data_IF_623760421118
#
_entry.id   IF_623760421118
#
_cell.length_a   1.000
_cell.length_b   1.000
_cell.length_c   1.000
_cell.angle_alpha   90.00
_cell.angle_beta   90.00
_cell.angle_gamma   90.00
#
_symmetry.space_group_name_H-M   'P 1'
#
loop_
_entity.id
_entity.type
_entity.pdbx_description
1 polymer ?
#
# COMPACT_ATOMS: atom_id res chain seq x y z
N UNK A 1 -47.94 12.89 -26.17
CA UNK A 1 -46.65 13.20 -26.83
C UNK A 1 -45.43 12.15 -26.13
N UNK A 2 -45.30 11.34 -25.77
CA UNK A 2 -44.32 10.66 -25.03
C UNK A 2 -43.68 8.60 -25.17
N UNK A 3 -43.88 8.85 -26.63
CA UNK A 3 -43.73 7.58 -27.17
C UNK A 3 -43.01 7.20 -28.52
N UNK A 4 -42.26 8.66 -28.93
CA UNK A 4 -41.59 8.63 -30.22
C UNK A 4 -39.93 9.01 -30.20
N UNK A 5 -39.15 8.73 -28.77
CA UNK A 5 -37.88 9.52 -28.18
C UNK A 5 -37.13 7.94 -28.35
N UNK A 6 -37.24 6.94 -28.32
CA UNK A 6 -36.87 5.90 -28.28
C UNK A 6 -36.65 4.91 -29.55
N UNK A 7 -36.35 4.95 -30.48
CA UNK A 7 -35.93 4.61 -31.80
C UNK A 7 -34.57 5.34 -32.13
N UNK A 8 -34.29 6.32 -31.62
CA UNK A 8 -32.75 7.12 -32.43
C UNK A 8 -31.96 6.75 -31.60
N UNK A 9 -31.74 6.01 -30.60
CA UNK A 9 -30.26 5.53 -29.68
C UNK A 9 -29.64 4.02 -30.60
N UNK A 10 -30.54 3.24 -31.27
CA UNK A 10 -30.00 1.90 -31.41
C UNK A 10 -29.45 1.62 -33.06
N UNK A 11 -29.20 3.00 -33.77
CA UNK A 11 -28.40 2.87 -34.90
C UNK A 11 -27.25 3.37 -35.35
N UNK A 12 -26.29 3.98 -34.52
CA UNK A 12 -25.45 4.79 -34.63
C UNK A 12 -24.16 3.88 -34.25
N UNK A 13 -24.35 2.59 -34.09
CA UNK A 13 -22.92 1.81 -33.14
C UNK A 13 -22.57 0.46 -34.72
N UNK A 14 -22.93 0.28 -35.62
CA UNK A 14 -22.48 -0.71 -36.74
C UNK A 14 -22.05 0.02 -38.07
N UNK A 15 -21.08 0.64 -37.94
CA UNK A 15 -20.41 1.25 -39.30
C UNK A 15 -19.00 1.83 -39.11
N UNK A 16 -17.92 1.15 -39.52
CA UNK A 16 -16.34 2.06 -39.79
C UNK A 16 -15.99 0.50 -39.73
N UNK A 17 -16.00 0.06 -40.83
CA UNK A 17 -14.48 -1.33 -40.64
C UNK A 17 -14.43 -0.83 -42.64
N UNK A 18 -13.11 -1.19 -42.62
CA UNK A 18 -12.61 -0.90 -44.07
C UNK A 18 -12.09 -0.24 -44.79
N UNK A 19 -11.38 -0.14 -45.79
CA UNK A 19 -10.12 0.59 -46.84
C UNK A 19 -9.49 1.35 -46.19
N UNK A 20 -8.26 1.08 -46.62
CA UNK A 20 -7.17 1.33 -47.78
C UNK A 20 -6.02 -0.14 -47.29
N UNK A 21 -5.66 -1.15 -48.48
CA UNK A 21 -4.61 -1.47 -48.76
C UNK A 21 -3.92 -0.69 -49.65
N UNK A 22 -2.28 -0.94 -50.09
CA UNK A 22 -1.58 -0.98 -51.22
C UNK A 22 -0.20 0.30 -50.85
N UNK A 23 0.87 0.24 -50.61
CA UNK A 23 2.07 0.39 -52.08
C UNK A 23 3.61 0.06 -50.75
N UNK A 24 4.26 -0.80 -51.47
CA UNK A 24 5.59 -1.04 -51.51
C UNK A 24 5.92 -2.06 -52.00
N UNK A 25 6.72 -2.28 -53.03
CA UNK A 25 7.43 -3.23 -53.69
C UNK A 25 8.40 -3.14 -53.08
N UNK A 26 8.95 -4.97 -53.04
CA UNK A 26 10.29 -5.01 -52.87
C UNK A 26 10.94 -6.21 -53.46
N UNK A 27 11.86 -6.00 -54.44
CA UNK A 27 12.08 -7.21 -55.59
C UNK A 27 12.39 -8.38 -54.62
N UNK A 28 12.35 -9.57 -55.92
CA UNK A 28 13.18 -10.89 -55.97
C UNK A 28 14.75 -10.71 -55.92
N UNK A 29 15.02 -11.48 -55.15
CA UNK A 29 16.30 -12.70 -55.86
C UNK A 29 16.45 -13.82 -54.97
N UNK A 30 17.38 -14.92 -55.44
CA UNK A 30 16.65 -16.03 -55.27
C UNK A 30 18.24 -17.13 -55.25
N UNK A 31 17.63 -18.04 -54.29
CA UNK A 31 17.99 -19.98 -54.51
C UNK A 31 18.05 -20.76 -53.16
N UNK A 32 17.80 -21.80 -53.83
CA UNK A 32 17.81 -22.88 -52.84
C UNK A 32 18.61 -23.41 -51.26
N UNK A 33 17.85 -24.74 -50.16
CA UNK A 33 17.06 -25.63 -50.55
C UNK A 33 17.68 -26.11 -49.46
N UNK A 34 16.12 -27.17 -49.00
CA UNK A 34 16.40 -28.71 -48.30
C UNK A 34 15.29 -29.15 -47.56
N UNK A 35 14.92 -30.20 -48.13
CA UNK A 35 13.75 -31.09 -47.74
C UNK A 35 13.12 -31.54 -46.57
N UNK A 36 11.58 -32.10 -46.89
CA UNK A 36 11.04 -32.73 -46.05
C UNK A 36 11.49 -33.88 -45.52
N UNK A 37 11.16 -34.69 -44.18
CA UNK A 37 9.82 -35.12 -44.51
C UNK A 37 9.26 -35.32 -42.42
N UNK A 38 8.07 -35.33 -42.86
CA UNK A 38 7.08 -36.14 -41.81
C UNK A 38 6.55 -36.05 -40.07
N UNK A 39 5.60 -36.20 -39.71
CA UNK A 39 4.76 -36.11 -38.87
C UNK A 39 4.59 -37.53 -38.52
N UNK A 40 4.46 -37.82 -36.90
CA UNK A 40 3.28 -38.93 -36.64
C UNK A 40 2.61 -38.62 -35.23
N UNK A 41 1.38 -38.45 -35.72
CA UNK A 41 0.38 -39.60 -34.47
C UNK A 41 -0.40 -39.33 -33.20
N UNK A 42 -1.06 -39.02 -32.54
CA UNK A 42 -1.48 -39.20 -31.69
C UNK A 42 -2.29 -40.31 -31.01
N UNK A 43 -2.51 -40.80 -29.91
CA UNK A 43 -3.53 -41.85 -29.04
C UNK A 43 -4.16 -41.26 -28.52
N UNK A 44 -5.25 -41.77 -28.04
CA UNK A 44 -6.68 -42.48 -28.42
C UNK A 44 -7.83 -42.37 -26.95
N UNK A 45 -8.77 -42.36 -27.38
CA UNK A 45 -10.31 -42.42 -26.49
C UNK A 45 -10.66 -43.73 -25.76
N UNK A 46 -10.60 -43.78 -24.91
CA UNK A 46 -11.76 -44.87 -24.32
C UNK A 46 -13.24 -44.42 -23.51
N UNK A 47 -13.91 -45.54 -23.67
CA UNK A 47 -15.44 -44.86 -23.82
C UNK A 47 -16.67 -45.46 -23.19
N UNK A 48 -17.80 -45.25 -22.63
CA UNK A 48 -18.78 -45.96 -21.83
C UNK A 48 -19.37 -45.27 -20.55
N UNK A 49 -20.34 -44.39 -19.91
CA UNK A 49 -21.49 -44.99 -20.54
C UNK A 49 -23.15 -44.60 -20.25
N UNK A 50 -24.00 -44.20 -21.16
CA UNK A 50 -25.52 -43.33 -21.01
C UNK A 50 -26.03 -43.75 -19.75
N UNK A 51 -26.53 -42.31 -19.11
CA UNK A 51 -27.62 -43.03 -18.23
C UNK A 51 -28.14 -41.35 -17.98
N UNK A 52 -29.96 -41.47 -18.27
CA UNK A 52 -30.39 -40.33 -18.25
C UNK A 52 -31.07 -40.23 -16.85
N UNK A 53 -30.94 -39.07 -16.20
CA UNK A 53 -32.05 -38.16 -15.11
C UNK A 53 -31.95 -36.79 -14.53
N UNK A 54 -32.39 -35.67 -14.85
CA UNK A 54 -32.56 -34.66 -13.65
C UNK A 54 -31.46 -33.75 -13.38
N UNK A 55 -31.22 -32.41 -13.40
CA UNK A 55 -30.63 -31.49 -12.77
C UNK A 55 -30.92 -31.45 -11.37
N UNK A 56 -30.21 -31.39 -10.27
CA UNK A 56 -29.96 -31.18 -9.51
C UNK A 56 -29.59 -28.99 -8.98
N UNK A 57 -30.85 -28.45 -8.71
CA UNK A 57 -30.73 -26.99 -8.42
C UNK A 57 -29.84 -26.69 -7.38
N UNK A 58 -28.98 -25.46 -7.93
CA UNK A 58 -27.99 -24.83 -6.35
C UNK A 58 -28.54 -24.50 -5.51
N UNK A 59 -27.79 -24.79 -4.33
CA UNK A 59 -28.13 -24.21 -2.86
C UNK A 59 -28.09 -22.37 -2.61
N UNK A 60 -29.41 -22.46 -2.08
CA UNK A 60 -28.94 -20.98 -2.00
C UNK A 60 -28.94 -20.14 -0.71
N UNK A 61 -28.45 -19.23 -0.30
CA UNK A 61 -27.60 -17.89 0.24
C UNK A 61 -28.85 -17.94 1.48
N UNK A 62 -28.20 -18.18 2.61
CA UNK A 62 -28.71 -18.13 4.00
C UNK A 62 -29.26 -16.54 3.82
N UNK A 63 -30.18 -16.59 4.35
CA UNK A 63 -31.36 -15.27 4.62
C UNK A 63 -30.69 -14.17 5.40
N UNK A 64 -30.44 -12.52 5.08
CA UNK A 64 -30.60 -12.04 5.96
C UNK A 64 -31.76 -11.58 7.40
N UNK A 65 -31.64 -11.22 8.66
CA UNK A 65 -32.96 -11.20 9.33
C UNK A 65 -33.38 -9.88 9.34
N UNK A 66 -34.33 -9.53 9.64
CA UNK A 66 -35.48 -8.60 8.88
C UNK A 66 -35.87 -7.58 10.08
N UNK A 67 -35.14 -6.56 10.30
CA UNK A 67 -35.91 -5.21 10.15
C UNK A 67 -36.69 -5.32 12.30
N UNK A 68 -36.14 -4.43 12.89
CA UNK A 68 -36.91 -3.73 13.84
C UNK A 68 -36.63 -2.05 13.53
N UNK A 69 -37.72 -1.17 12.79
CA UNK A 69 -38.07 -0.09 13.11
C UNK A 69 -37.81 0.79 14.34
N UNK A 70 -37.34 1.63 14.65
CA UNK A 70 -37.51 2.31 15.77
C UNK A 70 -37.13 4.08 15.85
N UNK A 71 -38.08 4.53 16.16
CA UNK A 71 -38.88 5.39 15.34
C UNK A 71 -37.88 6.62 15.22
N UNK A 72 -37.62 7.91 14.64
CA UNK A 72 -37.09 9.32 15.11
C UNK A 72 -37.18 10.07 16.27
N UNK A 73 -36.46 10.11 17.47
CA UNK A 73 -37.01 10.87 18.75
C UNK A 73 -35.77 11.79 18.17
N UNK A 74 -36.19 13.06 17.89
CA UNK A 74 -35.39 14.65 18.36
C UNK A 74 -34.75 14.20 19.85
N UNK A 75 -33.62 14.64 19.62
CA UNK A 75 -32.80 14.62 20.93
C UNK A 75 -32.68 16.34 21.54
N UNK A 76 -32.90 16.63 22.35
CA UNK A 76 -32.88 17.66 23.05
C UNK A 76 -31.31 17.71 23.78
N UNK A 77 -30.94 19.36 23.62
CA UNK A 77 -29.73 19.39 24.53
C UNK A 77 -29.42 19.10 25.31
N UNK A 78 -29.21 18.25 26.69
CA UNK A 78 -28.59 17.88 27.79
C UNK A 78 -27.94 19.03 28.86
N UNK A 79 -27.65 19.63 29.90
CA UNK A 79 -27.53 20.22 31.02
C UNK A 79 -25.96 20.85 31.02
N UNK A 80 -25.09 21.21 31.15
CA UNK A 80 -24.20 21.59 31.81
C UNK A 80 -23.42 21.07 32.84
N UNK A 81 -22.64 20.62 32.90
CA UNK A 81 -21.84 19.87 34.32
C UNK A 81 -20.77 20.26 34.37
N UNK A 82 -20.64 21.75 35.26
CA UNK A 82 -19.32 22.36 35.49
C UNK A 82 -18.45 21.36 36.34
N UNK A 83 -17.51 21.43 35.99
CA UNK A 83 -16.12 21.20 36.83
C UNK A 83 -15.36 21.62 36.40
N UNK A 84 -14.48 22.26 37.77
CA UNK A 84 -13.07 22.97 38.01
C UNK A 84 -12.37 23.52 36.74
N UNK A 85 -12.01 24.86 37.23
CA UNK A 85 -11.04 25.47 35.69
C UNK A 85 -9.69 24.84 36.56
N UNK A 86 -8.71 24.34 35.74
CA UNK A 86 -7.22 24.48 35.36
C UNK A 86 -7.36 25.64 34.36
N UNK A 87 -6.23 26.19 34.09
CA UNK A 87 -6.50 27.32 32.61
C UNK A 87 -6.03 26.16 31.67
N UNK A 88 -6.77 25.89 30.72
CA UNK A 88 -6.67 24.99 29.60
C UNK A 88 -5.65 25.86 28.36
N UNK A 89 -4.76 25.48 28.19
CA UNK A 89 -4.32 26.15 26.86
C UNK A 89 -5.61 25.43 25.90
N UNK A 90 -6.07 26.30 25.14
CA UNK A 90 -7.27 26.11 24.34
C UNK A 90 -6.67 24.90 23.49
N UNK A 91 -6.63 23.82 23.89
CA UNK A 91 -6.21 22.21 22.37
C UNK A 91 -7.02 22.91 21.23
N UNK A 92 -5.73 23.16 20.22
CA UNK A 92 -5.83 23.25 18.78
C UNK A 92 -5.99 22.23 17.94
N UNK A 93 -7.28 21.84 17.18
CA UNK A 93 -7.88 21.57 16.42
C UNK A 93 -7.12 21.88 15.05
N UNK A 94 -6.88 20.82 14.11
CA UNK A 94 -6.82 20.61 12.41
C UNK A 94 -7.93 19.97 12.03
N UNK A 95 -8.76 20.65 11.05
CA UNK A 95 -9.54 20.01 10.51
C UNK A 95 -9.23 20.02 9.00
N UNK A 96 -8.83 18.71 8.22
CA UNK A 96 -9.02 18.39 7.25
C UNK A 96 -10.33 18.29 6.40
N UNK A 97 -10.83 18.58 5.38
CA UNK A 97 -11.64 17.76 4.82
C UNK A 97 -11.41 17.08 3.03
N UNK A 98 -11.96 15.76 3.14
CA UNK A 98 -11.36 15.18 1.90
C UNK A 98 -12.57 14.80 1.13
N UNK A 99 -12.57 14.07 0.06
CA UNK A 99 -13.33 13.37 -0.66
C UNK A 99 -13.52 12.07 -0.05
N UNK A 100 -12.46 11.63 0.73
CA UNK A 100 -12.72 10.14 1.29
C UNK A 100 -11.86 9.88 2.36
N UNK A 101 -12.05 9.48 3.27
CA UNK A 101 -11.08 8.98 4.79
C UNK A 101 -10.93 7.82 4.98
N UNK A 102 -11.12 7.04 4.28
CA UNK A 102 -10.80 5.14 3.70
C UNK A 102 -11.42 4.55 4.97
N UNK A 103 -11.10 2.93 5.04
CA UNK A 103 -11.11 1.86 6.17
C UNK A 103 -10.04 1.96 6.97
N UNK A 104 -10.27 1.95 8.02
CA UNK A 104 -8.97 1.51 9.66
C UNK A 104 -8.50 0.08 9.08
N UNK A 105 -7.67 -0.42 8.08
CA UNK A 105 -6.96 -1.67 7.64
C UNK A 105 -6.13 -2.03 8.53
N UNK A 106 -5.19 -1.21 9.18
CA UNK A 106 -4.19 -1.56 9.81
C UNK A 106 -3.52 -2.57 9.75
N UNK A 107 -3.70 -3.40 8.74
CA UNK A 107 -2.54 -4.81 7.71
C UNK A 107 -2.75 -4.51 6.25
N UNK A 108 -1.10 -5.12 6.15
CA UNK A 108 -0.93 -5.26 4.65
C UNK A 108 -1.61 -6.26 3.75
N UNK A 109 -2.00 -7.50 4.41
CA UNK A 109 -1.80 -8.75 3.93
C UNK A 109 -2.95 -8.35 2.58
N UNK A 110 -4.46 -7.69 3.03
CA UNK A 110 -5.43 -7.72 2.53
C UNK A 110 -6.45 -6.59 2.43
N UNK A 111 -5.58 -5.52 2.32
CA UNK A 111 -6.14 -4.11 1.74
C UNK A 111 -5.75 -4.08 0.40
N UNK A 112 -6.86 -3.36 -0.36
CA UNK A 112 -7.51 -3.02 -1.63
C UNK A 112 -7.12 -1.57 -1.47
N UNK A 113 -6.19 -1.50 -2.93
CA UNK A 113 -5.78 -0.08 -3.08
C UNK A 113 -7.13 1.52 -3.37
N UNK A 114 -7.56 2.14 -3.06
CA UNK A 114 -6.43 3.10 -1.95
C UNK A 114 -6.20 2.97 -0.81
N UNK A 115 -7.30 1.91 -0.20
CA UNK A 115 -7.32 2.07 1.59
C UNK A 115 -6.48 1.70 2.35
N UNK A 116 -5.31 0.48 1.26
CA UNK A 116 -3.95 0.63 2.33
C UNK A 116 -2.91 1.67 2.18
N UNK A 117 -3.47 2.54 2.21
CA UNK A 117 -2.34 4.06 2.01
C UNK A 117 -2.67 4.85 2.65
N UNK A 118 -4.34 4.97 3.16
CA UNK A 118 -4.72 5.98 4.20
C UNK A 118 -4.05 6.04 5.53
N UNK A 119 -3.73 4.92 5.95
CA UNK A 119 -3.02 4.81 7.21
C UNK A 119 -1.27 5.70 7.15
N UNK A 120 -1.18 5.34 6.04
CA UNK A 120 0.72 5.84 5.67
C UNK A 120 0.29 7.53 4.98
N UNK A 121 -0.81 7.67 4.65
CA UNK A 121 -1.09 9.18 3.75
C UNK A 121 -1.46 9.65 4.76
N UNK A 122 -2.29 9.61 5.69
CA UNK A 122 -2.20 10.40 6.71
C UNK A 122 -1.17 10.34 8.43
N UNK A 123 -0.25 9.53 8.15
CA UNK A 123 0.73 9.72 9.44
C UNK A 123 0.38 8.85 10.38
N UNK A 124 -0.30 7.83 10.20
CA UNK A 124 -0.52 6.58 11.71
C UNK A 124 0.61 5.93 11.23
N UNK A 125 0.29 4.99 10.08
CA UNK A 125 2.07 4.46 9.84
C UNK A 125 3.03 5.17 9.14
N UNK A 126 3.70 4.19 9.76
CA UNK A 126 5.30 5.00 8.50
C UNK A 126 5.91 3.76 7.68
N UNK A 127 6.47 4.46 6.31
CA UNK A 127 7.07 3.82 5.61
C UNK A 127 8.59 4.03 5.91
N UNK A 128 9.18 2.72 5.70
CA UNK A 128 11.20 2.31 5.80
C UNK A 128 11.56 3.33 5.49
N UNK A 129 11.43 4.14 3.90
CA UNK A 129 12.05 5.01 3.40
C UNK A 129 11.35 6.27 2.92
N UNK A 130 11.77 7.63 3.32
CA UNK A 130 10.82 8.50 2.94
C UNK A 130 11.76 9.41 1.87
N UNK A 131 10.94 10.33 1.15
CA UNK A 131 11.37 11.32 0.09
C UNK A 131 12.49 12.26 0.35
N UNK A 132 13.45 12.36 -0.21
CA UNK A 132 14.78 13.40 -0.09
C UNK A 132 14.25 14.72 -0.83
N UNK A 133 13.97 15.45 0.04
CA UNK A 133 13.31 17.10 -0.09
C UNK A 133 14.54 17.70 -0.72
N UNK A 134 13.84 17.43 -2.39
CA UNK A 134 14.61 17.69 -3.45
C UNK A 134 13.99 18.81 -4.33
N UNK A 135 14.52 19.59 -4.83
CA UNK A 135 13.79 20.98 -5.47
C UNK A 135 14.51 21.06 -6.69
N UNK A 136 13.22 21.54 -7.81
CA UNK A 136 14.33 22.10 -9.27
C UNK A 136 14.82 23.60 -8.96
N UNK A 137 15.50 24.39 -9.94
CA UNK A 137 15.99 25.25 -9.59
C UNK A 137 15.20 26.91 -9.34
N UNK A 138 13.43 26.39 -9.64
CA UNK A 138 12.64 26.88 -9.38
C UNK A 138 12.04 27.09 -8.10
N UNK A 139 12.47 25.86 -7.14
CA UNK A 139 11.86 25.80 -6.19
C UNK A 139 10.44 24.78 -6.03
N UNK A 140 10.56 24.17 -7.11
CA UNK A 140 9.15 23.01 -7.46
C UNK A 140 10.08 21.67 -6.83
N UNK A 141 9.23 21.22 -6.17
CA UNK A 141 9.42 19.63 -5.35
C UNK A 141 9.48 18.83 -6.67
N UNK A 142 11.32 18.69 -7.07
CA UNK A 142 11.14 17.30 -7.70
C UNK A 142 10.25 16.27 -7.50
N UNK A 143 9.48 16.09 -8.33
CA UNK A 143 8.13 14.73 -8.02
C UNK A 143 8.65 13.61 -9.94
N UNK A 144 9.43 12.81 -9.73
CA UNK A 144 10.42 11.92 -10.29
C UNK A 144 9.86 10.93 -11.43
N UNK A 145 9.73 11.65 -12.84
CA UNK A 145 9.32 10.35 -13.59
C UNK A 145 10.70 9.95 -15.05
N UNK A 146 11.94 10.38 -14.04
CA UNK A 146 13.35 9.56 -14.90
C UNK A 146 14.78 9.66 -13.88
N UNK A 147 14.92 8.92 -13.87
CA UNK A 147 16.20 7.94 -13.83
C UNK A 147 16.92 8.43 -12.28
N UNK A 148 16.53 9.53 -11.75
CA UNK A 148 17.37 10.23 -10.51
C UNK A 148 16.03 10.13 -9.25
N UNK A 149 15.10 9.04 -9.10
CA UNK A 149 14.23 8.78 -8.40
C UNK A 149 14.51 8.05 -7.24
N UNK A 150 15.35 7.00 -7.61
CA UNK A 150 15.88 6.10 -6.19
C UNK A 150 16.69 6.74 -5.43
N UNK A 151 17.33 7.35 -5.56
CA UNK A 151 18.36 8.79 -4.83
C UNK A 151 17.28 9.59 -3.86
N UNK A 152 15.90 10.18 -4.83
CA UNK A 152 15.05 10.62 -3.78
C UNK A 152 14.03 10.00 -2.94
N UNK A 153 14.12 9.37 -3.12
CA UNK A 153 13.01 8.02 -2.57
C UNK A 153 13.89 7.26 -1.18
N UNK A 154 15.35 7.53 -1.08
CA UNK A 154 16.08 6.68 -0.37
C UNK A 154 16.46 6.96 1.01
N UNK A 155 15.46 8.54 1.15
CA UNK A 155 16.20 8.90 2.24
C UNK A 155 15.28 8.59 3.81
N UNK A 156 16.93 8.16 4.67
CA UNK A 156 16.38 7.43 5.88
C UNK A 156 15.31 7.74 6.48
N UNK A 157 14.21 6.84 6.93
CA UNK A 157 13.67 6.88 7.67
C UNK A 157 13.39 5.69 9.04
N UNK A 158 12.55 4.70 8.95
CA UNK A 158 12.43 3.91 10.01
C UNK A 158 13.37 2.63 9.74
N UNK A 159 14.24 2.44 8.39
CA UNK A 159 15.42 2.09 7.87
C UNK A 159 16.35 3.44 7.97
N UNK A 160 17.57 2.95 8.49
CA UNK A 160 18.61 4.43 8.77
C UNK A 160 19.38 4.08 7.67
N UNK A 161 20.00 2.90 7.15
CA UNK A 161 20.60 2.41 5.83
C UNK A 161 20.74 1.01 5.51
N UNK A 162 21.04 0.39 4.78
CA UNK A 162 20.91 -1.29 4.10
C UNK A 162 22.56 -1.39 3.25
N UNK A 163 23.11 -2.61 3.57
CA UNK A 163 24.23 -2.77 2.57
C UNK A 163 23.54 -4.53 1.72
N UNK A 164 24.43 -4.34 0.41
CA UNK A 164 24.15 -5.66 -0.07
C UNK A 164 25.47 -6.83 -0.11
N UNK A 165 25.21 -8.18 0.49
CA UNK A 165 26.12 -8.85 0.10
C UNK A 165 26.19 -9.46 -1.12
N UNK A 166 27.15 -9.73 -2.02
CA UNK A 166 26.10 -9.68 -3.21
C UNK A 166 27.54 -10.98 -4.16
N UNK A 167 26.96 -11.75 -4.46
CA UNK A 167 28.49 -12.79 -5.46
C UNK A 167 29.06 -11.55 -6.21
N UNK A 168 30.38 -12.29 -6.13
CA UNK A 168 31.32 -11.32 -6.92
C UNK A 168 31.86 -12.30 -8.20
N UNK A 169 32.19 -11.48 -9.19
CA UNK A 169 33.10 -11.96 -9.94
C UNK A 169 34.36 -12.85 -9.77
N UNK A 170 35.07 -12.54 -8.68
CA UNK A 170 36.10 -13.55 -8.51
C UNK A 170 35.07 -14.68 -7.59
N UNK A 171 34.13 -15.06 -7.44
CA UNK A 171 33.50 -16.08 -6.59
C UNK A 171 33.42 -16.02 -5.17
N UNK A 172 33.65 -14.89 -5.07
CA UNK A 172 33.94 -14.07 -3.22
C UNK A 172 32.28 -13.34 -3.26
N UNK A 173 31.87 -12.98 -2.39
CA UNK A 173 31.39 -12.30 -2.11
C UNK A 173 31.32 -10.80 -1.32
N UNK A 174 30.90 -9.49 -2.31
CA UNK A 174 30.75 -8.12 -2.90
C UNK A 174 30.19 -7.54 -1.45
N UNK A 175 30.36 -6.50 -0.77
CA UNK A 175 29.37 -5.83 0.59
C UNK A 175 30.06 -4.72 -0.01
N UNK A 176 28.59 -3.90 -0.57
CA UNK A 176 28.50 -2.86 -0.96
C UNK A 176 27.09 -1.68 0.09
N UNK A 177 27.63 -0.82 0.75
CA UNK A 177 25.99 0.00 0.46
C UNK A 177 25.14 0.21 -0.38
N UNK A 178 23.91 0.44 0.05
CA UNK A 178 22.89 0.34 -0.71
C UNK A 178 22.24 1.24 -1.86
N UNK A 179 23.15 2.41 -1.55
CA UNK A 179 23.18 3.24 -2.55
C UNK A 179 24.43 3.56 -3.38
N UNK A 180 25.10 2.80 -3.09
CA UNK A 180 26.47 3.13 -3.75
C UNK A 180 26.97 1.45 -4.60
N UNK A 181 26.37 1.29 -4.97
CA UNK A 181 26.68 0.00 -5.70
C UNK A 181 27.65 0.06 -7.12
N UNK A 182 28.84 -0.65 -6.96
CA UNK A 182 29.56 -1.13 -7.93
C UNK A 182 28.96 -2.07 -9.05
N UNK A 183 28.27 -2.72 -9.77
CA UNK A 183 27.54 -3.71 -10.48
C UNK A 183 28.68 -4.25 -11.39
N UNK A 184 29.82 -3.79 -11.49
CA UNK A 184 31.24 -3.71 -12.36
C UNK A 184 31.90 -5.04 -11.90
N UNK A 185 31.93 -5.36 -10.48
CA UNK A 185 32.56 -6.18 -10.02
C UNK A 185 31.31 -7.33 -9.04
N UNK A 186 30.17 -7.30 -9.62
CA UNK A 186 29.31 -8.13 -9.36
C UNK A 186 29.18 -9.22 -10.45
N UNK A 187 28.43 -10.49 -9.97
CA UNK A 187 27.21 -11.45 -10.92
C UNK A 187 26.44 -11.58 -10.28
N UNK A 188 25.34 -11.70 -10.63
CA UNK A 188 23.94 -12.45 -11.07
C UNK A 188 23.69 -13.16 -12.13
N UNK A 189 24.20 -13.86 -12.58
CA UNK A 189 24.24 -15.21 -13.25
C UNK A 189 23.17 -16.34 -12.94
N UNK A 190 24.07 -16.41 -11.57
CA UNK A 190 23.09 -17.12 -10.70
C UNK A 190 21.83 -16.77 -9.96
N UNK A 191 20.53 -17.22 -10.62
CA UNK A 191 18.96 -17.07 -10.33
C UNK A 191 18.62 -17.07 -8.88
N UNK A 192 19.83 -18.24 -8.21
CA UNK A 192 19.62 -19.03 -7.25
C UNK A 192 20.27 -18.14 -6.00
N UNK A 193 21.18 -17.78 -5.91
CA UNK A 193 21.92 -16.55 -5.65
C UNK A 193 22.35 -15.16 -6.23
N UNK A 194 21.07 -14.49 -5.80
CA UNK A 194 20.95 -12.80 -6.22
C UNK A 194 21.64 -11.74 -4.63
N UNK A 195 22.17 -12.46 -4.33
CA UNK A 195 22.14 -11.68 -2.62
C UNK A 195 21.67 -11.34 -1.76
N UNK A 196 22.01 -10.99 -0.85
CA UNK A 196 21.54 -10.93 0.64
C UNK A 196 21.63 -9.08 1.23
N UNK A 197 20.45 -8.55 1.44
CA UNK A 197 20.30 -7.51 1.95
C UNK A 197 20.69 -7.26 3.72
N UNK A 198 21.52 -6.66 4.10
CA UNK A 198 21.45 -6.51 5.64
C UNK A 198 20.73 -5.08 5.90
N UNK A 199 19.75 -4.62 6.62
CA UNK A 199 19.25 -3.25 7.16
C UNK A 199 19.09 -2.93 8.21
N UNK A 200 19.32 -1.99 8.29
CA UNK A 200 19.28 -1.41 10.04
C UNK A 200 18.51 -0.66 10.36
N UNK A 201 18.10 -0.56 11.59
CA UNK A 201 16.44 0.19 11.77
C UNK A 201 16.99 1.15 13.04
N UNK A 202 16.06 2.06 13.08
CA UNK A 202 15.76 3.52 13.71
C UNK A 202 15.44 2.74 15.07
N UNK A 203 16.30 3.10 16.34
CA UNK A 203 15.97 3.19 17.52
C UNK A 203 15.11 4.31 18.32
N UNK A 204 14.56 4.17 19.37
CA UNK A 204 13.75 4.71 20.17
C UNK A 204 12.14 5.32 19.40
N UNK A 205 12.23 4.00 18.39
CA UNK A 205 10.67 4.55 18.11
C UNK A 205 10.03 3.51 18.29
N UNK A 206 8.43 3.81 18.64
CA UNK A 206 7.40 3.42 19.55
C UNK A 206 6.36 3.18 18.87
N UNK A 207 5.24 2.57 19.25
CA UNK A 207 3.50 1.99 18.55
C UNK A 207 3.01 2.66 19.80
N UNK A 208 1.91 3.33 19.53
CA UNK A 208 1.00 3.85 20.13
C UNK A 208 -0.36 3.54 20.02
N UNK A 209 -1.09 3.30 20.79
CA UNK A 209 -2.70 3.63 20.46
C UNK A 209 -3.57 4.35 21.61
N UNK A 210 -5.06 4.17 21.43
CA UNK A 210 -5.54 4.47 21.66
C UNK A 210 -6.46 3.71 22.30
N UNK A 211 -6.92 3.48 23.48
CA UNK A 211 -8.33 3.16 24.21
C UNK A 211 -9.17 3.94 25.08
N UNK A 212 -10.26 3.86 24.89
CA UNK A 212 -11.09 4.56 25.51
C UNK A 212 -10.77 6.31 26.33
N UNK A 213 -10.02 7.11 24.68
CA UNK A 213 -10.10 8.29 24.89
C UNK A 213 -8.47 8.16 25.15
N UNK A 214 -7.80 7.51 26.17
CA UNK A 214 -6.32 7.89 26.65
C UNK A 214 -5.27 7.01 25.58
N UNK A 215 -4.37 7.60 25.42
CA UNK A 215 -3.00 7.79 24.42
C UNK A 215 -1.96 6.77 25.32
N UNK A 216 -1.46 5.97 24.90
CA UNK A 216 -0.68 5.15 25.54
C UNK A 216 0.54 4.56 24.26
N UNK A 217 1.47 4.47 25.18
CA UNK A 217 2.81 3.69 24.10
C UNK A 217 2.58 1.94 24.49
N UNK A 218 2.56 0.93 23.02
CA UNK A 218 2.50 -0.30 23.27
C UNK A 218 3.41 -1.11 23.17
N UNK A 219 4.68 -0.29 22.82
CA UNK A 219 6.35 -1.18 22.83
C UNK A 219 6.79 -0.69 21.81
N UNK A 220 7.90 -0.63 21.77
CA UNK A 220 9.14 -0.48 21.10
C UNK A 220 9.18 -0.60 19.30
N UNK A 221 9.15 -0.24 18.53
CA UNK A 221 9.35 -0.60 17.07
C UNK A 221 10.58 -1.33 16.92
N UNK A 222 10.57 -2.65 16.30
CA UNK A 222 12.13 -3.40 16.34
C UNK A 222 12.03 -3.89 14.55
N UNK A 223 13.20 -4.28 14.26
CA UNK A 223 13.45 -5.20 13.37
C UNK A 223 12.06 -5.97 12.63
N UNK A 224 11.67 -6.83 13.95
CA UNK A 224 10.91 -7.77 13.57
C UNK A 224 9.26 -7.40 13.39
N UNK A 225 8.93 -6.01 13.50
CA UNK A 225 7.90 -5.26 12.82
C UNK A 225 8.24 -5.08 11.44
N UNK A 226 9.14 -4.81 10.99
CA UNK A 226 9.40 -4.58 9.70
C UNK A 226 9.60 -5.72 8.75
N UNK A 227 10.35 -6.56 9.19
CA UNK A 227 10.38 -7.88 8.57
C UNK A 227 8.63 -8.51 8.49
N UNK A 228 7.79 -8.35 9.38
CA UNK A 228 6.78 -8.84 9.32
C UNK A 228 5.90 -8.04 8.25
N UNK A 229 5.83 -6.97 8.34
CA UNK A 229 5.26 -5.78 7.81
C UNK A 229 5.54 -6.43 5.71
N UNK A 230 7.01 -6.55 5.81
CA UNK A 230 7.46 -7.11 4.61
C UNK A 230 6.65 -8.67 4.06
N UNK A 231 6.84 -9.26 5.02
CA UNK A 231 6.21 -10.63 4.84
C UNK A 231 4.88 -10.33 4.82
N UNK A 232 4.14 -9.99 5.69
CA UNK A 232 2.77 -9.83 5.76
C UNK A 232 2.28 -9.14 4.06
N UNK A 233 2.97 -7.83 3.81
CA UNK A 233 2.83 -7.37 1.96
C UNK A 233 2.95 -8.52 0.78
N UNK A 234 3.69 -9.71 1.37
CA UNK A 234 3.57 -10.71 0.53
C UNK A 234 5.05 -11.50 0.06
N UNK A 235 5.96 -10.57 0.68
CA UNK A 235 7.77 -11.31 0.36
C UNK A 235 7.84 -12.35 0.75
N UNK A 236 6.98 -13.38 1.58
CA UNK A 236 7.02 -14.74 1.82
C UNK A 236 5.88 -15.68 1.33
N UNK A 237 4.63 -14.82 1.15
CA UNK A 237 3.39 -15.57 1.13
C UNK A 237 2.90 -14.88 -0.38
N UNK A 238 2.70 -15.21 -1.34
CA UNK A 238 1.85 -15.07 -2.46
C UNK A 238 0.40 -14.29 -2.10
N UNK A 239 -0.36 -15.21 -1.33
CA UNK A 239 -1.75 -15.27 -0.88
C UNK A 239 -2.15 -14.24 0.11
N UNK A 240 -0.61 -13.34 0.71
CA UNK A 240 -1.16 -12.01 1.35
C UNK A 240 -0.76 -10.85 0.25
N UNK A 241 -0.15 -11.23 -0.38
CA UNK A 241 0.31 -10.03 -1.64
C UNK A 241 -1.11 -9.28 -2.32
N UNK A 242 -0.85 -7.90 -1.37
CA UNK A 242 -1.66 -6.82 -1.94
C UNK A 242 -1.44 -6.01 -3.50
N UNK A 243 -2.07 -5.22 -3.96
CA UNK A 243 -1.80 -4.43 -5.03
C UNK A 243 -0.72 -3.90 -5.25
N UNK A 244 0.03 -3.09 -4.20
CA UNK A 244 1.42 -2.81 -4.53
C UNK A 244 2.32 -3.71 -3.64
N UNK A 245 2.38 -4.28 -2.96
CA UNK A 245 3.29 -4.93 -2.16
C UNK A 245 3.45 -6.49 -2.99
N UNK A 246 3.30 -6.81 -4.09
CA UNK A 246 3.51 -7.55 -5.13
C UNK A 246 5.00 -7.24 -5.70
N UNK A 247 5.72 -6.33 -5.32
CA UNK A 247 6.79 -6.04 -5.75
C UNK A 247 7.77 -6.41 -4.43
N UNK A 248 7.23 -6.40 -3.38
CA UNK A 248 8.22 -7.12 -1.91
C UNK A 248 8.24 -8.36 -2.32
N UNK A 249 7.54 -9.49 -2.76
CA UNK A 249 7.52 -10.55 -3.54
C UNK A 249 8.15 -10.60 -4.87
N UNK A 250 8.53 -10.38 -5.84
CA UNK A 250 9.36 -10.00 -6.81
C UNK A 250 10.67 -9.61 -6.31
N UNK A 251 10.80 -8.88 -5.74
CA UNK A 251 12.71 -8.39 -5.40
C UNK A 251 13.02 -9.57 -4.20
N UNK A 252 11.92 -9.31 -3.02
CA UNK A 252 13.13 -10.06 -1.67
C UNK A 252 11.84 -12.01 -1.46
N UNK A 253 12.80 -12.49 -0.87
CA UNK A 253 12.39 -13.41 -0.18
C UNK A 253 12.33 -12.85 1.26
N UNK A 254 11.70 -14.12 1.78
CA UNK A 254 11.42 -13.57 3.58
C UNK A 254 12.57 -12.72 3.79
N UNK A 255 11.91 -11.73 4.93
CA UNK A 255 12.35 -10.96 5.70
C UNK A 255 12.92 -11.81 6.66
N UNK A 256 14.36 -11.46 7.51
CA UNK A 256 14.35 -12.46 8.92
C UNK A 256 14.78 -10.87 10.16
N UNK A 257 14.58 -10.64 11.14
CA UNK A 257 14.75 -10.21 12.15
C UNK A 257 15.80 -10.68 12.48
N UNK A 258 17.56 -10.62 12.68
CA UNK A 258 18.61 -11.41 13.11
C UNK A 258 18.99 -10.50 14.75
N UNK A 259 18.35 -9.06 14.72
CA UNK A 259 18.58 -8.68 16.25
C UNK A 259 17.31 -7.55 16.14
N UNK A 260 16.93 -6.72 17.37
CA UNK A 260 16.05 -5.85 17.59
C UNK A 260 16.20 -4.75 16.48
N UNK A 261 17.12 -4.95 15.92
CA UNK A 261 17.87 -3.56 15.22
C UNK A 261 18.43 -3.79 13.88
N UNK A 262 18.58 -4.90 13.57
CA UNK A 262 19.74 -5.46 12.19
C UNK A 262 18.42 -6.71 11.60
N UNK A 263 18.27 -6.85 10.35
CA UNK A 263 17.77 -7.66 9.89
C UNK A 263 18.49 -7.93 8.09
N UNK A 264 18.57 -9.06 7.84
CA UNK A 264 18.43 -9.70 6.69
C UNK A 264 17.38 -10.24 5.84
N UNK A 265 17.47 -9.95 4.64
CA UNK A 265 16.40 -10.32 3.59
C UNK A 265 17.05 -10.61 2.18
N UNK A 266 17.03 -12.07 1.94
CA UNK A 266 17.83 -12.37 0.72
C UNK A 266 17.13 -12.04 -0.21
N UNK A 267 17.84 -11.72 -1.79
CA UNK A 267 17.11 -11.66 -2.86
C UNK A 267 16.49 -12.41 -3.47
N UNK A 268 15.09 -12.37 -3.85
CA UNK A 268 14.68 -13.41 -5.17
C UNK A 268 15.41 -13.00 -6.12
N UNK A 269 14.89 -11.02 -6.64
CA UNK A 269 15.65 -10.79 -7.91
C UNK A 269 16.13 -9.47 -7.48
N UNK A 270 17.66 -9.51 -7.47
CA UNK A 270 18.41 -8.29 -7.46
C UNK A 270 17.56 -7.24 -8.05
N UNK A 271 17.61 -6.30 -7.00
CA UNK A 271 16.89 -4.68 -8.23
C UNK A 271 17.76 -4.12 -7.31
N UNK A 272 18.38 -2.88 -8.29
CA UNK A 272 19.35 -2.14 -7.28
C UNK A 272 18.47 -0.47 -6.20
N UNK A 273 17.13 -0.85 -6.67
CA UNK A 273 16.14 0.34 -6.22
C UNK A 273 15.26 -0.32 -5.60
N UNK A 274 15.58 -1.99 -5.64
CA UNK A 274 14.24 -2.50 -5.18
C UNK A 274 13.31 -2.30 -3.70
N UNK A 275 14.63 -1.74 -3.15
CA UNK A 275 14.04 -1.06 -1.34
C UNK A 275 13.02 -0.01 -1.22
N UNK A 276 13.47 0.86 -2.12
CA UNK A 276 13.19 2.46 -2.59
C UNK A 276 11.86 2.28 -2.89
N UNK A 277 11.61 1.47 -4.12
CA UNK A 277 10.39 0.72 -4.93
C UNK A 277 9.21 0.51 -4.24
N UNK A 278 9.22 -0.60 -3.29
CA UNK A 278 8.34 -1.11 -2.38
C UNK A 278 8.19 -0.13 -0.88
N UNK A 279 9.21 0.59 -0.48
CA UNK A 279 9.41 1.10 1.06
C UNK A 279 8.96 2.51 1.09
N UNK A 280 9.11 3.23 -0.22
CA UNK A 280 9.26 4.31 0.33
C UNK A 280 7.92 5.76 0.04
N UNK A 281 7.37 6.08 0.78
CA UNK A 281 6.48 6.94 0.52
C UNK A 281 6.76 7.70 -0.98
N UNK A 282 7.93 7.85 -1.51
CA UNK A 282 7.70 8.40 -3.07
C UNK A 282 6.75 7.47 -3.67
N UNK A 283 6.79 6.18 -3.21
CA UNK A 283 5.78 5.31 -4.31
C UNK A 283 4.66 4.95 -3.24
N UNK A 284 4.32 3.24 -3.51
CA UNK A 284 3.11 2.60 -3.46
C UNK A 284 3.50 1.84 -1.97
N UNK A 285 4.25 2.49 -0.74
CA UNK A 285 5.41 2.03 0.19
C UNK A 285 4.47 0.77 0.93
N UNK A 286 4.67 0.10 1.45
CA UNK A 286 5.16 -0.91 2.91
C UNK A 286 5.11 -0.13 4.05
N UNK A 287 4.17 -0.09 4.16
CA UNK A 287 3.93 0.89 6.22
C UNK A 287 4.15 -0.41 7.25
N UNK A 288 4.90 0.18 7.75
CA UNK A 288 5.37 -0.87 9.31
C UNK A 288 4.43 -0.88 10.21
N UNK A 289 3.93 -1.98 10.82
CA UNK A 289 2.74 -2.60 11.53
C UNK A 289 3.31 -2.96 12.62
N UNK A 290 2.82 -3.32 13.70
CA UNK A 290 3.45 -3.99 15.08
C UNK A 290 3.43 -5.52 15.25
N UNK A 291 4.45 -6.34 15.12
CA UNK A 291 4.15 -7.76 15.38
C UNK A 291 3.70 -8.16 16.01
N UNK A 292 3.42 -7.72 17.33
CA UNK A 292 3.27 -7.80 18.95
C UNK A 292 2.05 -7.70 19.27
N UNK A 293 1.35 -6.94 18.50
CA UNK A 293 -0.29 -6.80 18.71
C UNK A 293 -0.65 -7.79 17.23
N UNK A 294 -0.32 -8.44 16.31
CA UNK A 294 -0.86 -9.09 15.95
C UNK A 294 -0.33 -10.70 15.99
N UNK A 295 0.37 -10.89 16.74
CA UNK A 295 0.49 -12.02 17.72
C UNK A 295 -0.48 -12.60 18.89
N UNK A 296 -0.78 -10.92 19.36
CA UNK A 296 -1.83 -11.18 20.55
C UNK A 296 -3.36 -11.13 19.99
N UNK A 297 -3.53 -10.40 19.38
CA UNK A 297 -5.06 -10.30 18.34
C UNK A 297 -5.07 -11.52 17.43
N UNK A 298 -3.93 -12.06 16.77
CA UNK A 298 -4.38 -12.73 15.38
C UNK A 298 -4.95 -11.78 14.05
N UNK A 299 -5.10 -10.80 14.31
CA UNK A 299 -5.15 -9.57 13.02
C UNK A 299 -5.36 -8.35 13.49
N UNK A 300 -4.72 -7.19 13.14
CA UNK A 300 -4.64 -5.97 13.32
C UNK A 300 -5.73 -5.24 12.18
N UNK A 301 -6.87 -5.67 12.05
CA UNK A 301 -8.00 -5.05 11.39
C UNK A 301 -8.56 -4.37 12.33
N UNK A 302 -8.62 -3.02 11.97
CA UNK A 302 -9.89 -2.11 13.12
C UNK A 302 -8.91 -2.00 14.34
N UNK A 303 -7.76 -2.33 14.79
CA UNK A 303 -6.53 -2.31 15.61
C UNK A 303 -5.64 -0.77 15.54
N UNK A 304 -6.41 0.52 15.78
CA UNK A 304 -5.75 1.52 15.35
C UNK A 304 -4.45 1.47 15.93
N UNK A 305 -3.25 1.45 15.63
CA UNK A 305 -2.05 1.37 15.92
C UNK A 305 -0.75 2.09 15.22
N UNK A 306 0.17 2.73 15.33
CA UNK A 306 0.99 3.15 14.68
C UNK A 306 2.97 4.00 15.25
N UNK A 307 3.58 3.97 14.71
CA UNK A 307 4.63 5.23 14.82
C UNK A 307 4.90 6.59 14.76
N UNK A 308 3.45 7.14 13.81
CA UNK A 308 3.89 8.27 13.18
C UNK A 308 3.26 9.19 14.61
N UNK A 309 2.75 10.68 13.74
CA UNK A 309 2.80 11.50 14.35
C UNK A 309 1.71 11.72 15.57
N UNK A 310 0.61 10.84 15.07
CA UNK A 310 -1.42 11.27 15.19
C UNK A 310 -1.44 9.71 15.84
N UNK A 311 -2.02 9.77 17.01
CA UNK A 311 -2.65 8.43 16.97
C UNK A 311 -3.92 8.17 17.08
N UNK A 312 -4.44 7.29 16.30
CA UNK A 312 -6.29 7.33 16.10
C UNK A 312 -7.20 6.99 17.30
N UNK A 313 -8.07 7.91 17.40
CA UNK A 313 -9.12 7.89 18.56
C UNK A 313 -10.37 7.06 18.03
N UNK A 314 -10.51 7.64 17.07
CA UNK A 314 -11.85 6.94 16.71
C UNK A 314 -11.80 7.37 14.73
N UNK A 315 -12.36 6.33 14.05
CA UNK A 315 -12.61 6.21 12.76
C UNK A 315 -13.85 5.44 12.71
N UNK A 316 -14.81 6.32 11.81
CA UNK A 316 -15.80 6.17 11.50
C UNK A 316 -15.51 6.36 9.66
N UNK A 317 -15.57 5.17 9.29
CA UNK A 317 -15.39 4.98 7.28
C UNK A 317 -16.53 5.41 6.78
N UNK A 318 -16.13 6.44 5.96
CA UNK A 318 -17.34 7.21 5.12
C UNK A 318 -17.82 8.51 5.98
N UNK A 319 -16.93 8.96 7.00
CA UNK A 319 -17.24 9.75 7.66
C UNK A 319 -16.26 10.83 8.52
N UNK A 320 -15.38 10.06 9.23
CA UNK A 320 -14.46 11.22 10.04
C UNK A 320 -13.49 9.95 10.50
N UNK A 321 -12.14 10.69 10.70
CA UNK A 321 -11.31 10.47 11.83
C UNK A 321 -10.98 11.10 12.48
N UNK A 322 -10.95 11.02 13.96
CA UNK A 322 -10.42 11.57 15.23
C UNK A 322 -8.82 11.43 15.68
N UNK A 323 -8.42 12.03 15.73
CA UNK A 323 -6.59 11.74 16.19
C UNK A 323 -5.98 12.49 17.02
N UNK A 324 -5.18 12.72 17.88
CA UNK A 324 -4.79 13.11 18.46
C UNK A 324 -3.18 13.08 18.56
N UNK A 325 -2.38 14.32 18.45
CA UNK A 325 -1.08 14.37 18.06
C UNK A 325 -0.29 14.07 19.49
N UNK A 326 0.59 13.52 19.02
CA UNK A 326 1.78 13.13 20.11
C UNK A 326 2.86 14.13 20.29
N UNK A 327 3.39 14.43 21.29
CA UNK A 327 4.17 15.48 21.72
C UNK A 327 5.73 14.69 21.51
N UNK A 328 5.62 13.58 21.73
CA UNK A 328 6.48 12.99 21.73
C UNK A 328 7.46 11.60 20.37
N UNK A 329 6.81 12.42 19.03
CA UNK A 329 7.30 11.76 18.12
C UNK A 329 8.44 11.97 17.69
N UNK A 330 8.83 10.85 17.19
CA UNK A 330 10.70 10.66 17.08
C UNK A 330 11.02 11.37 15.80
N UNK A 331 10.76 11.87 15.16
CA UNK A 331 11.19 12.98 13.96
C UNK A 331 10.86 14.34 13.88
N UNK A 332 9.37 14.64 14.55
CA UNK A 332 8.86 15.82 14.70
C UNK A 332 7.55 15.68 15.09
N UNK A 333 7.24 16.12 16.21
CA UNK A 333 5.78 16.13 16.78
C UNK A 333 4.66 17.54 16.40
N UNK A 334 3.58 17.48 16.05
CA UNK A 334 2.96 18.29 15.63
C UNK A 334 2.38 19.42 16.73
N UNK A 335 2.61 20.73 16.29
CA UNK A 335 2.10 22.08 16.65
C UNK A 335 0.99 22.28 17.33
N UNK A 336 -0.03 21.01 17.15
CA UNK A 336 -1.51 21.26 17.73
C UNK A 336 -1.83 19.47 18.18
N UNK A 337 -2.70 19.90 19.14
CA UNK A 337 -3.47 18.72 19.61
C UNK A 337 -4.20 17.42 19.42
N UNK A 338 -5.02 18.08 18.03
CA UNK A 338 -5.86 17.38 17.28
C UNK A 338 -5.83 17.42 15.78
N UNK A 339 -5.73 15.80 15.22
CA UNK A 339 -6.24 16.33 13.98
C UNK A 339 -7.40 15.34 13.70
N UNK A 340 -8.38 16.10 13.29
CA UNK A 340 -9.86 15.50 12.39
C UNK A 340 -9.52 15.66 10.98
N UNK A 341 -10.17 14.29 10.24
CA UNK A 341 -10.14 14.46 8.80
C UNK A 341 -11.60 13.83 8.88
N UNK A 342 -12.42 14.98 7.81
CA UNK A 342 -13.77 14.70 7.69
C UNK A 342 -13.91 14.82 6.33
N UNK A 343 -14.57 13.43 6.32
CA UNK A 343 -15.09 13.17 4.60
C UNK A 343 -16.35 14.35 4.22
N UNK A 344 -15.89 15.15 2.76
CA UNK A 344 -17.06 15.80 2.27
C UNK A 344 -17.04 15.26 0.82
N UNK A 345 -17.59 14.21 0.12
CA UNK A 345 -17.47 13.96 -1.28
C UNK A 345 -17.51 14.77 -2.30
N UNK A 346 -18.10 16.10 -1.80
CA UNK A 346 -18.44 16.88 -2.97
C UNK A 346 -17.34 18.38 -3.33
N UNK A 347 -16.59 18.57 -4.17
CA UNK A 347 -15.19 19.13 -4.37
C UNK A 347 -16.27 20.55 -3.61
N UNK A 348 -17.52 21.33 -3.81
CA UNK A 348 -17.86 22.60 -3.55
C UNK A 348 -18.57 22.29 -2.41
N UNK A 349 -18.31 21.03 -1.34
CA UNK A 349 -18.86 21.37 -0.22
C UNK A 349 -17.72 21.92 0.44
N UNK A 350 -16.41 20.73 0.24
CA UNK A 350 -14.91 21.31 0.60
C UNK A 350 -15.05 22.88 0.56
N UNK A 351 -14.75 23.34 -0.65
CA UNK A 351 -14.44 24.31 -1.11
C UNK A 351 -15.14 25.58 0.42
N UNK A 352 -16.56 25.05 0.42
CA UNK A 352 -17.61 26.38 1.04
C UNK A 352 -17.37 25.76 2.72
N UNK A 353 -16.81 24.75 3.08
CA UNK A 353 -15.79 24.70 4.70
C UNK A 353 -14.46 25.26 5.04
N UNK A 354 -13.95 25.04 3.80
CA UNK A 354 -12.70 26.12 3.89
C UNK A 354 -13.05 27.66 4.08
N UNK A 355 -14.09 28.06 3.14
CA UNK A 355 -14.24 29.50 3.15
C UNK A 355 -14.88 29.94 4.68
N UNK A 356 -15.59 29.30 5.20
CA UNK A 356 -16.68 29.47 6.45
C UNK A 356 -15.70 29.03 7.70
N UNK A 357 -14.66 28.64 6.96
CA UNK A 357 -13.91 27.98 9.03
C UNK A 357 -14.34 26.89 9.39
N UNK A 358 -15.04 26.01 8.60
CA UNK A 358 -15.40 25.15 9.24
C UNK A 358 -14.28 23.75 8.99
N UNK A 359 -13.41 24.25 8.42
CA UNK A 359 -11.99 23.47 7.59
C UNK A 359 -11.01 24.35 8.21
N UNK A 360 -9.59 23.40 8.24
CA UNK A 360 -8.32 24.58 7.76
C UNK A 360 -7.38 24.43 6.90
#
# INVERSE_FOLDING_TARGET
>A
MLKSIWKFVAVTMIASVAIVALAACGSDDSSSSSSAPAAPAAPKAAAAASGSSSAPSAPAAPAAPKAAAAAAAAAAPAPAASSSAGSADSAVTITAVLDNVGAAQFRMSKGIWPDVMFHGYFGFLEPMLSWKETYDDAGNPLRGVSGALSDTCAKSHLIMSWEWDLPGKDGGTVTQPGLELDLSVVNLDDPDNQGVMRWYVREGVDFYRSQNGEVFKTGPMTAKDIAWSANDAGSDNTDTANSNSSQAFEYYKRWDAISDYVGETPARAFTADGLQDFSSECQDAVFVTSKDLQDQFGDTFGLYHGTGPFVVTDWKPSERIEAEARVDHWKNSPAFDKMVYLQANEAQQRSAMLQTGLAD
#
